data_IF_706526498672
#
_entry.id   IF_706526498672
#
_cell.length_a   1.000
_cell.length_b   1.000
_cell.length_c   1.000
_cell.angle_alpha   90.00
_cell.angle_beta   90.00
_cell.angle_gamma   90.00
#
_symmetry.space_group_name_H-M   'P 1'
#
loop_
_entity.id
_entity.type
_entity.pdbx_description
1 polymer ?
#
# COMPACT_ATOMS: atom_id res chain seq x y z
N UNK A 1 15.63 14.93 47.92
CA UNK A 1 14.28 15.64 47.61
C UNK A 1 14.57 16.12 46.02
N UNK A 2 15.79 16.14 45.90
CA UNK A 2 16.09 16.15 44.30
C UNK A 2 16.03 14.81 43.38
N UNK A 3 16.47 13.97 44.06
CA UNK A 3 15.98 12.45 43.65
C UNK A 3 14.98 12.58 43.61
N UNK A 4 13.67 12.11 44.25
CA UNK A 4 12.35 11.93 43.70
C UNK A 4 11.89 12.84 42.57
N UNK A 5 12.34 14.57 42.59
CA UNK A 5 12.11 14.97 41.16
C UNK A 5 12.69 13.87 40.14
N UNK A 6 13.93 13.93 39.87
CA UNK A 6 14.20 13.52 38.73
C UNK A 6 13.33 12.04 38.54
N UNK A 7 13.12 11.14 39.63
CA UNK A 7 12.36 10.05 39.02
C UNK A 7 11.28 10.18 38.62
N UNK A 8 10.64 11.24 38.85
CA UNK A 8 8.75 11.20 38.42
C UNK A 8 9.12 12.13 36.93
N UNK A 9 10.14 12.42 36.70
CA UNK A 9 10.90 13.28 35.33
C UNK A 9 10.71 11.78 34.59
N UNK A 10 11.85 10.78 34.80
CA UNK A 10 12.23 9.88 34.36
C UNK A 10 10.77 8.78 33.83
N UNK A 11 9.95 8.46 34.40
CA UNK A 11 8.71 7.96 34.36
C UNK A 11 8.05 8.50 33.73
N UNK A 12 7.65 9.68 33.56
CA UNK A 12 7.21 10.41 32.50
C UNK A 12 7.51 10.55 31.32
N UNK A 13 8.78 10.61 30.73
CA UNK A 13 9.20 10.44 29.73
C UNK A 13 9.18 9.09 28.97
N UNK A 14 9.27 8.06 29.91
CA UNK A 14 8.78 6.44 29.76
C UNK A 14 7.61 6.34 29.04
N UNK A 15 6.12 6.64 29.85
CA UNK A 15 4.86 7.00 29.43
C UNK A 15 4.58 7.22 28.39
N UNK A 16 5.23 8.37 28.34
CA UNK A 16 5.45 9.45 26.48
C UNK A 16 6.03 8.54 25.25
N UNK A 17 7.25 7.72 25.56
CA UNK A 17 7.56 6.92 24.32
C UNK A 17 6.53 5.88 24.13
N UNK A 18 6.32 5.27 25.47
CA UNK A 18 4.75 4.14 25.05
C UNK A 18 3.57 4.88 24.17
N UNK A 19 3.21 5.79 24.29
CA UNK A 19 2.00 6.81 23.38
C UNK A 19 2.37 6.60 22.21
N UNK A 20 4.10 7.28 21.90
CA UNK A 20 4.07 7.14 20.47
C UNK A 20 3.95 6.18 19.92
N UNK A 21 4.15 4.99 20.51
CA UNK A 21 4.21 3.07 19.76
C UNK A 21 2.79 2.75 19.34
N UNK A 22 2.21 3.06 19.75
CA UNK A 22 0.23 3.32 19.31
C UNK A 22 -0.43 3.81 18.34
N UNK A 23 0.72 4.98 18.24
CA UNK A 23 -0.43 6.34 17.46
C UNK A 23 0.28 5.92 16.01
N UNK A 24 1.02 5.04 15.74
CA UNK A 24 1.70 4.79 14.10
C UNK A 24 0.18 4.65 13.36
N UNK A 25 0.62 5.36 12.17
CA UNK A 25 -0.35 5.09 10.70
C UNK A 25 0.00 4.14 9.91
N UNK A 26 -0.93 3.33 9.51
CA UNK A 26 -0.58 2.40 8.48
C UNK A 26 -0.25 3.01 6.69
N UNK A 27 0.66 2.34 6.58
CA UNK A 27 1.35 2.79 5.25
C UNK A 27 0.77 3.10 3.86
N UNK A 28 0.60 3.73 3.10
CA UNK A 28 -0.41 3.71 2.01
C UNK A 28 0.48 3.33 0.92
N UNK A 29 -0.38 2.81 -0.31
CA UNK A 29 0.26 2.41 -1.52
C UNK A 29 0.55 3.33 -2.00
N UNK A 30 1.79 3.34 -3.00
CA UNK A 30 2.73 3.85 -3.44
C UNK A 30 2.56 3.88 -4.72
N UNK A 31 2.50 4.73 -5.68
CA UNK A 31 2.30 4.13 -7.33
C UNK A 31 3.43 4.66 -8.00
N UNK A 32 4.10 4.00 -8.09
CA UNK A 32 5.74 4.12 -8.78
C UNK A 32 5.53 4.74 -10.28
N UNK A 33 4.64 3.69 -10.58
CA UNK A 33 5.02 4.49 -12.54
C UNK A 33 3.54 3.91 -12.56
N UNK A 34 3.20 4.71 -14.16
CA UNK A 34 2.20 4.46 -14.99
C UNK A 34 1.87 5.78 -16.22
N UNK A 35 1.46 4.94 -17.34
CA UNK A 35 1.64 5.52 -18.55
C UNK A 35 0.67 6.68 -18.66
N UNK A 36 -0.68 6.41 -17.97
CA UNK A 36 -1.33 7.53 -17.73
C UNK A 36 -2.55 7.40 -16.60
N UNK A 37 -2.80 8.05 -15.90
CA UNK A 37 -3.48 8.57 -14.94
C UNK A 37 -4.43 9.32 -15.16
N UNK A 38 -6.37 8.81 -15.02
CA UNK A 38 -7.32 9.39 -14.67
C UNK A 38 -8.12 9.08 -13.31
N UNK A 39 -8.59 9.76 -13.35
CA UNK A 39 -9.58 10.30 -11.81
C UNK A 39 -11.11 9.87 -12.80
N UNK A 40 -11.59 8.54 -12.07
CA UNK A 40 -12.86 9.00 -12.61
C UNK A 40 -13.92 8.75 -11.62
N UNK A 41 -14.54 10.09 -11.62
CA UNK A 41 -15.50 9.74 -10.65
C UNK A 41 -16.73 9.25 -10.96
N UNK A 42 -17.06 9.09 -12.12
CA UNK A 42 -18.60 8.66 -13.02
C UNK A 42 -18.58 7.35 -12.52
N UNK A 43 -18.15 6.16 -12.96
CA UNK A 43 -18.39 4.92 -13.25
C UNK A 43 -17.20 4.62 -12.01
N UNK A 44 -16.47 4.91 -11.10
CA UNK A 44 -15.51 4.35 -10.23
C UNK A 44 -15.34 5.48 -9.28
N UNK A 45 -16.46 6.25 -8.00
CA UNK A 45 -16.17 6.59 -7.20
C UNK A 45 -14.63 6.65 -6.81
N UNK A 46 -14.19 7.96 -6.81
CA UNK A 46 -12.92 7.79 -5.77
C UNK A 46 -12.04 6.75 -6.23
N UNK A 47 -11.92 6.26 -7.51
CA UNK A 47 -10.75 5.68 -7.58
C UNK A 47 -10.01 6.18 -8.97
N UNK A 48 -9.22 6.47 -8.93
CA UNK A 48 -7.50 6.46 -10.08
C UNK A 48 -7.90 5.27 -10.93
N UNK A 49 -7.38 5.62 -12.58
CA UNK A 49 -7.07 4.54 -13.69
C UNK A 49 -6.08 5.06 -13.61
N UNK A 50 -5.31 4.20 -13.37
CA UNK A 50 -3.70 3.80 -14.16
C UNK A 50 -4.15 3.14 -15.49
N UNK A 51 -2.98 3.22 -16.32
CA UNK A 51 -2.77 2.21 -17.66
C UNK A 51 -1.67 2.81 -18.08
N UNK A 52 -0.98 1.16 -18.38
CA UNK A 52 0.22 0.97 -19.38
C UNK A 52 0.30 2.24 -20.62
N UNK A 53 1.64 2.49 -20.73
CA UNK A 53 1.84 2.71 -21.94
C UNK A 53 2.68 1.81 -23.09
N UNK A 54 3.73 2.25 -23.83
CA UNK A 54 4.25 1.36 -24.58
C UNK A 54 6.16 1.37 -23.69
N UNK A 55 6.35 2.50 -22.56
CA UNK A 55 7.40 2.51 -22.23
C UNK A 55 7.36 2.17 -20.78
N UNK A 56 6.03 2.22 -19.79
CA UNK A 56 5.73 2.25 -18.25
C UNK A 56 4.79 1.43 -18.31
N UNK A 57 4.90 0.10 -17.34
CA UNK A 57 3.65 -0.53 -16.87
C UNK A 57 3.19 -0.07 -16.08
N UNK A 58 1.69 0.10 -15.60
CA UNK A 58 1.69 0.19 -13.95
C UNK A 58 2.33 -0.47 -12.96
N UNK A 59 3.18 0.45 -12.02
CA UNK A 59 4.02 0.19 -11.01
C UNK A 59 3.89 0.04 -9.97
N UNK A 60 3.26 -0.49 -8.56
CA UNK A 60 2.79 0.14 -7.75
C UNK A 60 3.59 -1.15 -6.73
N UNK A 61 4.19 -0.09 -5.24
CA UNK A 61 4.60 -0.59 -4.29
C UNK A 61 4.14 -0.37 -2.64
N UNK A 62 4.30 -1.73 -1.85
CA UNK A 62 3.68 -1.44 -0.74
C UNK A 62 4.63 -1.95 0.32
N UNK A 63 5.27 -1.61 1.50
CA UNK A 63 5.83 -2.46 2.24
C UNK A 63 6.59 -3.41 1.53
N UNK A 64 7.46 -3.43 1.26
CA UNK A 64 8.25 -4.77 0.30
C UNK A 64 7.39 -5.54 -0.58
N UNK A 65 6.18 -5.13 -1.33
CA UNK A 65 5.77 -5.59 -1.95
C UNK A 65 5.59 -4.84 -3.42
N UNK A 66 6.12 -5.75 -4.24
CA UNK A 66 6.16 -4.69 -5.85
C UNK A 66 4.77 -5.34 -6.45
N UNK A 67 4.00 -4.89 -7.57
CA UNK A 67 2.87 -5.02 -8.31
C UNK A 67 3.08 -4.37 -9.58
N UNK A 68 3.09 -5.32 -10.57
CA UNK A 68 3.17 -4.80 -11.65
C UNK A 68 2.16 -5.28 -12.70
N UNK A 69 0.88 -4.18 -13.26
CA UNK A 69 -0.18 -4.76 -14.59
C UNK A 69 0.11 -3.74 -15.29
N UNK A 70 -1.05 -4.12 -16.38
CA UNK A 70 -1.46 -3.47 -17.49
C UNK A 70 -2.27 -2.39 -17.32
N UNK A 71 -3.25 -2.61 -16.24
CA UNK A 71 -4.39 -1.45 -16.12
C UNK A 71 -4.84 -1.75 -14.41
N UNK A 72 -4.89 -0.69 -14.02
CA UNK A 72 -5.40 -0.60 -11.92
C UNK A 72 -6.19 0.44 -12.27
N UNK A 73 -6.92 -0.14 -10.70
CA UNK A 73 -7.48 1.10 -10.09
C UNK A 73 -7.72 1.23 -8.88
N UNK A 74 -7.28 2.35 -8.47
CA UNK A 74 -6.61 2.56 -7.26
C UNK A 74 -7.44 3.56 -6.75
N UNK A 75 -8.35 2.67 -5.39
CA UNK A 75 -9.28 3.33 -4.37
C UNK A 75 -8.23 4.66 -3.47
N UNK A 76 -8.19 5.20 -3.72
CA UNK A 76 -6.70 6.61 -2.42
C UNK A 76 -7.94 6.11 -0.55
N UNK A 77 -9.06 6.36 -0.56
CA UNK A 77 -9.35 6.49 0.51
C UNK A 77 -10.10 4.89 1.51
N UNK A 78 -9.99 4.18 0.71
CA UNK A 78 -9.24 2.69 1.33
C UNK A 78 -8.36 1.72 1.22
N UNK A 79 -7.68 2.40 0.72
CA UNK A 79 -6.40 2.21 0.29
C UNK A 79 -5.86 0.77 -0.50
N UNK A 80 -6.68 0.57 -1.59
CA UNK A 80 -7.06 -0.85 -2.01
C UNK A 80 -6.65 -0.86 -3.76
N UNK A 81 -6.72 -1.77 -3.82
CA UNK A 81 -6.14 -1.50 -5.12
C UNK A 81 -6.79 -2.98 -5.98
N UNK A 82 -6.80 -2.42 -7.38
CA UNK A 82 -7.94 -3.83 -8.36
C UNK A 82 -6.67 -3.85 -9.74
N UNK A 83 -5.80 -4.51 -9.94
CA UNK A 83 -5.32 -4.76 -10.91
C UNK A 83 -5.48 -6.03 -12.38
N UNK A 84 -5.37 -5.34 -13.23
CA UNK A 84 -5.57 -6.00 -14.29
C UNK A 84 -4.57 -6.14 -15.52
N UNK A 85 -4.35 -7.62 -15.72
CA UNK A 85 -3.79 -8.09 -17.28
C UNK A 85 -2.30 -7.99 -16.87
N UNK A 86 -1.96 -9.23 -17.23
CA UNK A 86 -0.30 -10.03 -16.79
C UNK A 86 0.21 -9.26 -15.88
N UNK A 87 -0.59 -9.46 -14.58
CA UNK A 87 0.04 -8.97 -13.35
C UNK A 87 0.96 -9.96 -12.06
N UNK A 88 1.97 -9.30 -11.82
CA UNK A 88 3.32 -9.83 -11.45
C UNK A 88 3.15 -9.21 -9.67
N UNK A 89 2.97 -9.38 -8.90
CA UNK A 89 3.56 -9.61 -7.51
C UNK A 89 4.52 -10.20 -7.05
N UNK A 90 5.52 -9.19 -6.59
CA UNK A 90 6.34 -9.92 -5.81
C UNK A 90 7.04 -9.49 -4.48
N UNK A 91 6.95 -10.42 -3.45
CA UNK A 91 7.31 -9.84 -1.90
C UNK A 91 8.40 -10.49 -2.01
N UNK A 92 9.82 -9.64 -1.58
CA UNK A 92 11.06 -10.46 -1.10
C UNK A 92 11.69 -11.10 -2.49
N UNK A 93 12.07 -12.83 -1.75
CA UNK A 93 12.45 -13.37 -2.43
C UNK A 93 11.86 -14.64 -2.31
N UNK A 94 10.60 -14.33 -1.44
CA UNK A 94 10.00 -16.05 -1.27
C UNK A 94 8.64 -15.81 -1.55
N UNK A 95 7.93 -14.66 -2.52
CA UNK A 95 6.48 -14.99 -2.77
C UNK A 95 6.85 -13.98 -4.98
N UNK A 96 6.61 -14.72 -5.39
CA UNK A 96 5.85 -14.53 -6.83
C UNK A 96 4.75 -15.26 -7.47
N UNK A 97 4.35 -14.27 -7.67
CA UNK A 97 3.02 -14.84 -8.38
C UNK A 97 2.01 -13.74 -9.56
N UNK A 98 2.06 -14.45 -10.64
CA UNK A 98 1.20 -14.44 -11.83
C UNK A 98 0.51 -14.45 -12.17
N UNK A 99 -1.26 -13.43 -12.29
CA UNK A 99 -2.53 -13.62 -12.85
C UNK A 99 -2.71 -13.14 -13.72
N UNK A 100 -3.82 -12.81 -13.92
CA UNK A 100 -4.63 -11.66 -15.01
C UNK A 100 -5.47 -10.96 -13.82
N UNK A 101 -5.84 -11.03 -12.98
CA UNK A 101 -6.71 -10.16 -12.10
C UNK A 101 -5.83 -10.58 -10.55
N UNK A 102 -5.66 -9.12 -9.55
CA UNK A 102 -5.48 -9.33 -8.39
C UNK A 102 -6.22 -8.05 -7.67
N UNK A 103 -6.72 -8.51 -6.43
CA UNK A 103 -6.95 -7.15 -5.47
C UNK A 103 -5.58 -7.31 -4.39
N UNK A 104 -5.64 -5.92 -3.81
CA UNK A 104 -4.94 -5.53 -2.67
C UNK A 104 -5.18 -4.84 -1.83
N UNK A 105 -5.35 -5.03 -0.77
CA UNK A 105 -5.66 -4.13 0.35
C UNK A 105 -4.71 -4.05 1.02
N UNK A 106 -4.12 -2.83 1.03
CA UNK A 106 -3.30 -2.42 1.61
C UNK A 106 -3.49 -1.71 3.40
N UNK A 107 -4.60 -1.61 3.96
CA UNK A 107 -4.91 -1.98 5.35
C UNK A 107 -4.30 -3.52 6.07
N UNK A 108 -5.23 -3.96 5.23
CA UNK A 108 -4.87 -5.94 5.78
C UNK A 108 -3.65 -6.74 5.39
N UNK A 109 -3.11 -5.96 4.25
CA UNK A 109 -1.86 -6.62 3.16
C UNK A 109 -2.37 -7.83 2.67
N UNK A 110 -3.79 -8.12 2.30
CA UNK A 110 -4.14 -9.44 1.69
C UNK A 110 -3.92 -8.97 0.58
N UNK A 111 -3.47 -9.99 -0.26
CA UNK A 111 -3.90 -10.36 -2.25
C UNK A 111 -4.88 -11.23 -2.53
N UNK A 112 -6.07 -11.24 -3.37
CA UNK A 112 -6.42 -11.59 -3.65
C UNK A 112 -6.04 -12.03 -5.20
N UNK A 113 -6.40 -13.08 -5.52
CA UNK A 113 -5.66 -13.60 -7.63
C UNK A 113 -6.63 -13.98 -7.83
N UNK A 114 -7.26 -14.02 -9.48
CA UNK A 114 -7.36 -14.72 -10.47
C UNK A 114 -7.19 -14.84 -11.78
N UNK A 115 -7.82 -15.46 -12.36
CA UNK A 115 -7.29 -16.07 -13.96
C UNK A 115 -5.50 -16.39 -13.83
N UNK A 116 -5.70 -17.66 -13.87
CA UNK A 116 -3.80 -18.22 -14.71
C UNK A 116 -3.32 -18.08 -13.73
N UNK A 117 -3.55 -18.06 -12.40
CA UNK A 117 -2.58 -17.76 -10.92
C UNK A 117 -1.40 -19.23 -10.86
#
# INVERSE_FOLDING_TARGET
>A
MKKKINKYLFTSLFLISLTNLFSQERTRIQIDSAGFFEKNDVKFSDATVLTRDNKNKVKISHEGIELWCNQAYFYEKSNYIEAYGDVVLIQGDTINLSSQYLEYNGNTKIAFASGDV
#
